data_IF_875271663664
#
_entry.id   IF_875271663664
#
_cell.length_a   1.000
_cell.length_b   1.000
_cell.length_c   1.000
_cell.angle_alpha   90.00
_cell.angle_beta   90.00
_cell.angle_gamma   90.00
#
_symmetry.space_group_name_H-M   'P 1'
#
loop_
_entity.id
_entity.type
_entity.pdbx_description
1 polymer ?
#
# COMPACT_ATOMS: atom_id res chain seq x y z
N UNK A 1 7.79 1.33 -12.47
CA UNK A 1 6.82 0.41 -13.35
C UNK A 1 7.59 -0.54 -14.53
N UNK A 2 7.42 -1.64 -13.89
CA UNK A 2 8.15 -2.85 -14.93
C UNK A 2 6.82 -2.77 -16.02
N UNK A 3 7.45 -3.01 -17.23
CA UNK A 3 6.85 -2.81 -18.70
C UNK A 3 7.02 -4.19 -19.38
N UNK A 4 8.21 -4.60 -19.00
CA UNK A 4 8.72 -5.81 -19.83
C UNK A 4 8.03 -6.95 -19.86
N UNK A 5 7.20 -7.46 -20.97
CA UNK A 5 6.31 -8.75 -21.52
C UNK A 5 7.03 -10.33 -20.74
N UNK A 6 8.02 -9.80 -20.66
CA UNK A 6 8.74 -11.25 -20.45
C UNK A 6 8.73 -11.94 -18.75
N UNK A 7 8.29 -10.68 -18.07
CA UNK A 7 7.97 -10.80 -16.68
C UNK A 7 6.67 -10.77 -15.77
N UNK A 8 6.61 -11.39 -14.76
CA UNK A 8 5.07 -10.96 -14.00
C UNK A 8 5.13 -9.78 -12.48
N UNK A 9 6.58 -9.36 -12.78
CA UNK A 9 7.19 -8.31 -11.45
C UNK A 9 6.61 -6.70 -12.69
N UNK A 10 5.46 -6.05 -11.46
CA UNK A 10 4.66 -5.15 -12.17
C UNK A 10 5.62 -3.93 -11.12
N UNK A 11 6.18 -4.08 -10.20
CA UNK A 11 7.09 -3.05 -9.83
C UNK A 11 8.28 -2.75 -8.72
N UNK A 12 9.16 -2.30 -9.01
CA UNK A 12 9.74 -1.92 -8.34
C UNK A 12 10.25 -0.88 -7.27
N UNK A 13 10.76 -1.20 -5.95
CA UNK A 13 10.67 0.30 -4.96
C UNK A 13 12.08 -0.43 -4.16
N UNK A 14 12.91 1.23 -4.65
CA UNK A 14 13.91 0.96 -3.81
C UNK A 14 14.52 1.85 -2.22
N UNK A 15 14.43 0.99 -1.24
CA UNK A 15 14.03 1.29 0.08
C UNK A 15 14.77 2.45 0.75
N UNK A 16 16.19 2.39 0.03
CA UNK A 16 17.57 3.02 0.46
C UNK A 16 16.78 4.68 -0.20
N UNK A 17 15.72 4.49 -1.07
CA UNK A 17 15.97 6.21 -1.47
C UNK A 17 14.25 6.65 -1.06
N UNK A 18 13.81 6.15 -0.16
CA UNK A 18 12.85 6.24 0.95
C UNK A 18 13.32 6.89 2.25
N UNK A 19 14.30 6.16 2.95
CA UNK A 19 15.06 7.22 3.94
C UNK A 19 16.35 5.79 4.37
N UNK A 20 17.31 6.87 4.54
CA UNK A 20 18.89 5.92 5.27
C UNK A 20 18.33 5.14 6.31
N UNK A 21 17.28 5.30 6.81
CA UNK A 21 17.00 4.40 8.49
C UNK A 21 15.96 2.69 8.05
N UNK A 22 15.64 3.39 6.84
CA UNK A 22 15.11 1.51 6.58
C UNK A 22 15.97 0.39 5.80
N UNK A 23 17.22 0.70 5.72
CA UNK A 23 18.56 -0.09 5.07
C UNK A 23 19.46 -0.14 6.71
N UNK A 24 19.78 -1.37 7.34
CA UNK A 24 20.78 -1.52 8.12
C UNK A 24 22.47 -0.83 7.80
N UNK A 25 22.37 -1.30 6.48
CA UNK A 25 23.81 -0.65 5.77
C UNK A 25 23.76 -0.84 4.65
N UNK A 26 23.25 1.22 4.44
CA UNK A 26 22.71 1.51 3.15
C UNK A 26 23.59 1.80 2.28
N UNK A 27 24.96 2.09 2.52
CA UNK A 27 25.85 2.27 1.92
C UNK A 27 27.02 1.01 0.86
N UNK A 28 26.48 -0.03 1.94
CA UNK A 28 27.18 -1.50 0.93
C UNK A 28 25.83 -2.39 0.77
N UNK A 29 24.28 -2.19 1.22
CA UNK A 29 23.32 -2.80 0.52
C UNK A 29 22.20 -2.14 0.18
N UNK A 30 21.59 -2.48 -0.73
CA UNK A 30 19.99 -2.43 -1.59
C UNK A 30 19.03 -2.89 -0.76
N UNK A 31 18.16 -2.43 -0.48
CA UNK A 31 16.58 -3.25 -0.26
C UNK A 31 15.66 -2.59 -0.98
N UNK A 32 15.32 -3.87 -1.49
CA UNK A 32 14.22 -3.71 -2.53
C UNK A 32 12.99 -4.31 -2.54
N UNK A 33 11.91 -3.27 -2.80
CA UNK A 33 10.56 -4.20 -2.85
C UNK A 33 10.33 -4.59 -4.36
N UNK A 34 9.65 -5.67 -4.38
CA UNK A 34 9.04 -6.06 -5.37
C UNK A 34 7.17 -6.76 -5.19
N UNK A 35 6.60 -6.11 -6.33
CA UNK A 35 5.34 -6.06 -6.55
C UNK A 35 4.57 -7.02 -7.88
N UNK A 36 4.26 -7.98 -6.91
CA UNK A 36 3.11 -8.59 -7.99
C UNK A 36 2.19 -8.39 -7.62
N UNK A 37 1.18 -8.33 -8.57
CA UNK A 37 -0.06 -8.08 -8.94
C UNK A 37 -0.84 -9.55 -9.23
N UNK A 38 -1.33 -9.70 -7.96
CA UNK A 38 -2.54 -11.19 -8.06
C UNK A 38 -3.53 -11.58 -7.50
N UNK A 39 -4.58 -12.46 -7.39
CA UNK A 39 -5.62 -12.80 -7.32
C UNK A 39 -5.49 -13.29 -5.82
N UNK A 40 -5.87 -13.10 -4.55
CA UNK A 40 -6.26 -14.07 -3.88
C UNK A 40 -6.69 -15.97 -3.95
N UNK A 41 -5.80 -16.19 -3.76
CA UNK A 41 -6.29 -17.54 -4.43
C UNK A 41 -5.72 -18.56 -5.90
N UNK A 42 -4.80 -17.95 -6.28
CA UNK A 42 -4.43 -18.11 -7.62
C UNK A 42 -3.39 -18.77 -7.43
N UNK A 43 -2.07 -19.09 -8.58
CA UNK A 43 -1.00 -20.11 -8.25
C UNK A 43 -0.21 -19.31 -7.98
N UNK A 44 0.11 -18.00 -7.93
CA UNK A 44 1.23 -17.25 -7.69
C UNK A 44 0.88 -16.65 -6.29
N UNK A 45 -0.51 -16.65 -5.48
CA UNK A 45 -0.51 -16.66 -4.37
C UNK A 45 -0.85 -17.34 -3.85
N UNK A 46 -1.02 -18.57 -4.22
CA UNK A 46 -0.50 -19.89 -3.15
C UNK A 46 1.02 -20.44 -3.09
N UNK A 47 2.11 -19.86 -3.90
CA UNK A 47 2.98 -20.41 -4.13
C UNK A 47 4.07 -20.53 -2.41
N UNK A 48 4.85 -21.09 -2.13
CA UNK A 48 5.35 -21.36 -0.83
C UNK A 48 6.26 -20.09 -1.30
N UNK A 49 6.98 -19.16 0.10
CA UNK A 49 7.83 -18.18 -0.02
C UNK A 49 8.96 -18.16 -0.35
N UNK A 50 9.23 -19.99 -0.51
CA UNK A 50 10.38 -20.05 -1.21
C UNK A 50 10.86 -20.28 -2.93
N UNK A 51 9.69 -20.87 -3.18
CA UNK A 51 9.40 -21.09 -4.41
C UNK A 51 9.01 -19.55 -5.36
N UNK A 52 8.58 -18.52 -4.49
CA UNK A 52 8.17 -17.22 -4.49
C UNK A 52 9.23 -16.14 -4.84
N UNK A 53 10.71 -16.58 -3.94
CA UNK A 53 11.72 -16.05 -3.63
C UNK A 53 12.29 -16.06 -4.72
N UNK A 54 12.90 -17.84 -5.40
CA UNK A 54 13.09 -18.14 -6.36
C UNK A 54 12.76 -17.95 -7.77
N UNK A 55 11.54 -17.34 -7.62
CA UNK A 55 11.23 -16.91 -9.22
C UNK A 55 10.79 -15.32 -9.45
N UNK A 56 11.32 -14.67 -7.89
CA UNK A 56 11.62 -13.30 -8.14
C UNK A 56 13.20 -12.87 -8.16
N UNK A 57 14.03 -13.57 -7.81
CA UNK A 57 15.29 -13.58 -8.26
C UNK A 57 15.52 -13.81 -9.35
N UNK A 58 15.04 -15.09 -10.16
CA UNK A 58 14.93 -15.31 -11.62
C UNK A 58 14.34 -14.40 -12.47
N UNK A 59 13.59 -13.60 -12.11
CA UNK A 59 13.18 -12.35 -13.10
C UNK A 59 13.98 -11.36 -12.64
N UNK A 60 14.60 -10.90 -11.81
CA UNK A 60 15.74 -9.66 -11.29
C UNK A 60 16.93 -10.21 -11.91
N UNK A 61 17.63 -11.31 -12.37
CA UNK A 61 18.35 -11.94 -12.90
C UNK A 61 18.44 -11.80 -14.64
N UNK A 62 17.30 -12.24 -14.55
CA UNK A 62 16.85 -12.12 -16.80
C UNK A 62 16.84 -10.53 -16.46
N UNK A 63 16.24 -9.65 -15.91
CA UNK A 63 16.26 -8.41 -16.29
C UNK A 63 17.74 -7.98 -15.99
N UNK A 64 18.40 -8.43 -15.86
CA UNK A 64 20.12 -7.43 -15.60
C UNK A 64 20.08 -6.90 -14.60
N UNK A 65 19.34 -7.13 -13.44
CA UNK A 65 19.03 -6.08 -12.37
C UNK A 65 20.28 -6.41 -11.15
N UNK A 66 20.37 -8.05 -11.03
CA UNK A 66 21.28 -8.39 -10.05
C UNK A 66 21.77 -9.99 -10.26
N UNK A 67 22.90 -10.31 -9.73
CA UNK A 67 23.36 -11.93 -10.26
C UNK A 67 22.59 -12.87 -9.21
N UNK A 68 22.71 -14.09 -9.02
CA UNK A 68 22.08 -14.69 -7.97
C UNK A 68 22.63 -14.95 -7.11
N UNK A 69 23.54 -14.81 -6.83
CA UNK A 69 24.84 -14.63 -5.91
C UNK A 69 24.99 -13.50 -4.29
N UNK A 70 23.81 -12.32 -5.77
CA UNK A 70 23.58 -11.32 -4.76
C UNK A 70 22.40 -11.44 -3.52
N UNK A 71 21.61 -12.06 -3.66
CA UNK A 71 20.21 -11.80 -2.93
C UNK A 71 20.95 -12.75 -1.56
N UNK A 72 21.27 -11.74 -1.01
CA UNK A 72 21.54 -11.69 1.07
C UNK A 72 20.39 -12.44 1.79
N UNK A 73 19.32 -11.24 1.72
CA UNK A 73 17.99 -11.95 2.74
C UNK A 73 16.74 -11.61 1.41
N UNK A 74 15.68 -12.19 2.09
CA UNK A 74 14.19 -12.12 1.42
C UNK A 74 13.43 -12.73 2.59
N UNK A 75 12.19 -11.75 2.12
CA UNK A 75 11.05 -11.72 3.16
C UNK A 75 9.82 -12.03 2.40
N UNK A 76 8.63 -12.76 2.01
CA UNK A 76 7.67 -12.30 1.69
C UNK A 76 6.15 -12.16 2.34
N UNK A 77 6.01 -10.87 1.45
CA UNK A 77 4.53 -10.53 2.23
C UNK A 77 3.23 -10.62 1.56
N UNK A 78 1.80 -10.78 1.79
CA UNK A 78 0.63 -11.06 1.16
C UNK A 78 -0.05 -10.49 1.91
N UNK A 79 -0.52 -9.51 1.08
CA UNK A 79 -1.26 -7.85 1.47
C UNK A 79 -2.68 -8.62 0.76
N UNK A 80 -3.67 -8.90 1.46
CA UNK A 80 -4.96 -8.89 1.08
C UNK A 80 -5.71 -7.39 0.97
N UNK A 81 -6.29 -7.00 0.16
CA UNK A 81 -7.24 -5.94 -0.17
C UNK A 81 -6.68 -4.88 -0.11
N UNK A 82 -5.32 -4.82 -0.96
CA UNK A 82 -4.18 -4.25 -1.28
C UNK A 82 -5.33 -2.28 -1.40
N UNK A 83 -5.77 -2.58 -2.74
CA UNK A 83 -6.35 -1.34 -2.99
C UNK A 83 -8.17 -0.90 -2.12
N UNK A 84 -8.57 0.11 -1.56
CA UNK A 84 -10.31 0.30 -1.84
C UNK A 84 -10.61 0.23 -3.31
N UNK A 85 -11.94 -0.34 -3.42
CA UNK A 85 -12.66 -0.16 -4.93
C UNK A 85 -13.91 0.50 -5.36
N UNK A 86 -13.55 1.28 -6.35
CA UNK A 86 -14.03 3.04 -6.29
C UNK A 86 -15.30 2.45 -7.61
N UNK A 87 -15.88 1.40 -7.24
CA UNK A 87 -17.14 1.49 -8.63
C UNK A 87 -18.45 1.20 -7.99
N UNK A 88 -19.73 1.00 -8.81
CA UNK A 88 -20.53 1.11 -8.37
C UNK A 88 -21.41 2.05 -7.48
N UNK A 89 -21.64 0.81 -6.28
CA UNK A 89 -22.16 1.65 -5.52
C UNK A 89 -21.41 2.92 -4.69
N UNK A 90 -20.56 2.95 -4.31
CA UNK A 90 -19.16 3.65 -4.23
C UNK A 90 -19.56 5.22 -4.21
N UNK A 91 -20.52 5.50 -5.21
CA UNK A 91 -21.61 6.84 -5.49
C UNK A 91 -22.13 7.24 -4.12
N UNK A 92 -23.06 6.46 -3.61
CA UNK A 92 -23.49 6.23 -2.25
C UNK A 92 -22.89 6.24 -0.75
N UNK A 93 -21.64 6.17 -1.05
CA UNK A 93 -20.57 6.29 0.10
C UNK A 93 -21.05 7.43 1.23
N UNK A 94 -21.10 8.36 0.70
CA UNK A 94 -21.86 9.68 1.79
C UNK A 94 -22.86 8.97 2.55
N UNK A 95 -23.63 7.95 2.26
CA UNK A 95 -24.85 7.75 2.86
C UNK A 95 -24.46 6.85 4.02
N UNK A 96 -23.36 5.71 3.71
CA UNK A 96 -22.19 5.18 4.80
C UNK A 96 -22.20 5.81 5.80
N UNK A 97 -21.10 6.69 5.53
CA UNK A 97 -20.64 7.65 6.45
C UNK A 97 -21.59 8.83 7.37
N UNK A 98 -22.57 9.09 6.61
CA UNK A 98 -23.79 9.63 7.79
C UNK A 98 -24.56 8.47 8.75
N UNK A 99 -24.30 7.43 8.01
CA UNK A 99 -24.88 6.25 8.71
C UNK A 99 -23.84 5.66 10.02
N UNK A 100 -22.95 6.04 10.19
CA UNK A 100 -21.40 5.44 10.73
C UNK A 100 -21.46 6.64 11.56
N UNK A 101 -21.54 7.82 11.32
CA UNK A 101 -21.24 9.22 12.47
C UNK A 101 -22.56 9.34 13.16
N UNK A 102 -23.79 8.13 12.75
CA UNK A 102 -24.63 8.07 14.26
C UNK A 102 -24.27 7.73 15.04
N UNK A 103 -23.17 6.46 15.05
CA UNK A 103 -22.15 5.77 16.68
C UNK A 103 -21.21 6.89 17.30
N UNK A 104 -21.96 7.17 18.24
CA UNK A 104 -20.99 8.36 19.19
C UNK A 104 -19.22 8.30 19.34
N UNK A 105 -19.02 6.39 19.45
CA UNK A 105 -17.81 6.01 19.96
C UNK A 105 -16.86 5.16 18.73
N UNK A 106 -17.75 5.53 17.39
CA UNK A 106 -16.91 4.46 16.55
C UNK A 106 -16.39 6.26 15.39
N UNK A 107 -15.26 5.47 15.12
CA UNK A 107 -14.06 6.29 14.31
C UNK A 107 -14.04 5.39 13.67
N UNK A 108 -13.74 6.13 11.77
CA UNK A 108 -13.19 5.11 10.66
C UNK A 108 -11.80 6.25 10.48
N UNK A 109 -10.52 5.43 10.67
CA UNK A 109 -9.37 5.86 10.25
C UNK A 109 -8.50 4.80 9.20
N UNK A 110 -7.91 5.75 8.51
CA UNK A 110 -6.77 4.92 7.68
C UNK A 110 -7.58 4.31 6.10
N UNK A 111 -6.50 3.80 5.51
CA UNK A 111 -7.05 3.57 4.41
C UNK A 111 -8.08 2.50 4.59
N UNK A 112 -8.31 1.57 5.19
CA UNK A 112 -9.24 0.12 4.84
C UNK A 112 -10.36 0.91 6.28
N UNK A 113 -10.29 1.16 7.06
CA UNK A 113 -11.29 2.11 8.19
C UNK A 113 -12.07 2.95 7.52
N UNK A 114 -11.65 4.03 6.17
CA UNK A 114 -12.17 4.95 5.19
C UNK A 114 -12.64 3.94 4.14
N UNK A 115 -12.19 3.50 3.54
CA UNK A 115 -12.61 3.04 2.36
C UNK A 115 -11.58 4.00 1.27
N UNK A 116 -10.87 4.71 1.62
CA UNK A 116 -10.11 5.42 0.70
C UNK A 116 -8.68 5.01 0.49
N UNK A 117 -8.01 5.68 -0.67
CA UNK A 117 -6.66 5.30 -1.10
C UNK A 117 -5.55 6.52 -0.01
N UNK A 118 -5.85 6.38 1.10
CA UNK A 118 -4.72 6.71 1.91
C UNK A 118 -3.18 6.04 1.94
N UNK A 119 -2.17 7.54 1.58
CA UNK A 119 -1.26 6.80 1.50
C UNK A 119 -0.78 6.26 3.40
N UNK A 120 0.46 6.31 3.99
CA UNK A 120 0.77 6.84 5.20
C UNK A 120 0.50 7.90 5.99
N UNK A 121 0.93 8.96 5.52
CA UNK A 121 0.93 10.59 6.04
C UNK A 121 -0.68 10.31 6.23
N UNK A 122 -1.65 10.26 5.27
CA UNK A 122 -3.57 10.52 5.40
C UNK A 122 -3.69 9.22 6.22
N UNK A 123 -2.96 8.13 6.81
CA UNK A 123 -3.38 7.04 7.44
C UNK A 123 -3.19 7.96 9.05
N UNK A 124 -1.61 8.21 9.02
CA UNK A 124 -1.51 8.94 10.67
C UNK A 124 -2.36 10.53 10.74
N UNK A 125 -2.54 10.89 10.01
CA UNK A 125 -3.26 11.83 10.35
C UNK A 125 -4.44 11.99 10.22
N UNK A 126 -5.17 10.70 10.26
CA UNK A 126 -6.54 10.53 10.43
C UNK A 126 -6.73 9.89 11.62
N UNK A 127 -5.35 9.41 12.56
CA UNK A 127 -5.44 8.62 13.51
C UNK A 127 -5.31 10.14 14.63
N UNK A 128 -4.59 11.19 14.12
CA UNK A 128 -4.33 12.19 14.82
C UNK A 128 -5.51 13.16 15.21
N UNK A 129 -6.23 13.30 13.92
CA UNK A 129 -7.56 14.19 13.86
C UNK A 129 -8.19 13.31 15.35
N UNK A 130 -8.24 12.23 14.79
CA UNK A 130 -9.34 11.46 15.64
C UNK A 130 -9.16 11.50 17.56
N UNK A 131 -8.15 11.32 17.53
CA UNK A 131 -7.19 11.37 19.17
C UNK A 131 -7.73 12.81 19.08
N UNK A 132 -7.01 13.53 18.78
CA UNK A 132 -7.58 15.41 19.67
C UNK A 132 -9.44 15.31 19.21
N UNK A 133 -10.35 14.67 18.20
CA UNK A 133 -11.43 14.84 18.59
C UNK A 133 -11.97 13.79 19.78
N UNK A 134 -11.31 12.67 20.29
CA UNK A 134 -11.39 12.07 21.37
C UNK A 134 -11.48 13.30 22.66
N UNK A 135 -9.74 13.65 22.37
CA UNK A 135 -9.25 14.38 23.83
C UNK A 135 -10.34 15.72 24.24
N UNK A 136 -10.65 16.40 22.54
CA UNK A 136 -11.63 17.97 22.94
C UNK A 136 -13.41 17.29 23.03
N UNK A 137 -13.26 16.38 23.09
CA UNK A 137 -14.91 15.93 22.98
C UNK A 137 -15.77 16.56 21.90
N UNK A 138 -15.38 16.44 20.98
CA UNK A 138 -15.57 17.28 19.74
C UNK A 138 -16.43 15.94 19.19
N UNK A 139 -17.68 16.47 18.99
CA UNK A 139 -18.34 15.41 17.69
C UNK A 139 -18.38 15.54 16.29
N UNK A 140 -18.19 16.30 15.64
CA UNK A 140 -17.86 16.25 14.35
C UNK A 140 -16.50 15.53 13.69
N UNK A 141 -16.82 14.92 13.00
CA UNK A 141 -15.79 14.14 12.33
C UNK A 141 -15.58 14.29 10.95
N UNK A 142 -16.13 15.58 10.64
CA UNK A 142 -15.67 16.30 9.27
C UNK A 142 -14.49 16.16 9.30
N UNK A 143 -13.29 16.98 10.20
CA UNK A 143 -12.27 16.80 9.95
C UNK A 143 -11.37 15.43 8.92
N UNK A 144 -11.65 14.40 9.99
CA UNK A 144 -11.23 12.81 10.15
C UNK A 144 -11.55 12.30 8.59
N UNK A 145 -12.93 12.79 8.25
CA UNK A 145 -13.44 12.37 6.91
C UNK A 145 -12.49 13.20 5.68
N UNK A 146 -12.04 14.45 5.78
CA UNK A 146 -11.61 15.26 5.10
C UNK A 146 -10.48 15.22 4.98
N UNK A 147 -9.56 14.08 5.60
CA UNK A 147 -7.77 14.38 5.77
C UNK A 147 -7.65 14.09 3.96
N UNK A 148 -8.01 13.61 3.02
CA UNK A 148 -8.28 12.66 1.75
C UNK A 148 -9.24 12.70 1.31
N UNK A 149 -9.87 13.65 0.26
CA UNK A 149 -11.22 13.49 -0.42
C UNK A 149 -11.40 13.39 -1.53
N UNK A 150 -9.89 12.54 -2.36
CA UNK A 150 -9.63 12.12 -3.61
C UNK A 150 -10.65 11.05 -3.61
N UNK A 151 -11.65 10.80 -5.08
CA UNK A 151 -12.72 9.97 -4.76
C UNK A 151 -12.18 8.74 -6.44
N UNK A 152 -11.21 9.02 -6.63
CA UNK A 152 -10.64 8.37 -7.77
C UNK A 152 -9.23 8.56 -7.26
N UNK A 153 -8.06 7.21 -8.05
CA UNK A 153 -7.24 6.98 -7.72
C UNK A 153 -6.37 7.38 -9.22
N UNK A 154 -5.88 8.56 -8.69
CA UNK A 154 -4.79 9.53 -9.38
C UNK A 154 -3.30 9.01 -9.22
N UNK A 155 -2.04 7.95 -10.12
CA UNK A 155 -1.04 8.08 -10.11
C UNK A 155 -0.90 8.82 -11.29
N UNK A 156 -0.51 9.90 -10.81
CA UNK A 156 0.47 10.86 -11.86
C UNK A 156 1.82 10.58 -12.12
N UNK A 157 1.21 9.78 -13.51
CA UNK A 157 2.50 9.45 -14.56
C UNK A 157 3.23 10.74 -14.43
N UNK A 158 4.57 10.98 -13.78
CA UNK A 158 5.50 12.09 -14.11
C UNK A 158 5.88 11.94 -15.52
N UNK A 159 5.31 13.01 -16.35
CA UNK A 159 5.61 13.20 -17.66
C UNK A 159 6.90 13.33 -17.70
N UNK A 160 7.82 13.08 -18.13
CA UNK A 160 8.86 13.50 -19.09
C UNK A 160 8.97 12.91 -20.39
#
# INVERSE_FOLDING_TARGET
YVQDKGVKLGRIQIFNNWSPYMVEKPEDTVWIGLEYFCAEGDDFWNMSEEDCVKFATAELVKMGVISENEVLDSHREKVKKAYPAYFDTYKHFDTMIKFLDTFPNLYCVGRNGQHRYNNMDHSMLTAMETAEAIKTGKKSRKDIWNVNTEKEYHEEKSGN
#
